data_IF_441767144913
#
_entry.id   IF_441767144913
#
_cell.length_a   1.000
_cell.length_b   1.000
_cell.length_c   1.000
_cell.angle_alpha   90.00
_cell.angle_beta   90.00
_cell.angle_gamma   90.00
#
_symmetry.space_group_name_H-M   'P 1'
#
loop_
_entity.id
_entity.type
_entity.pdbx_description
1 polymer ?
#
# COMPACT_ATOMS: atom_id res chain seq x y z
N UNK A 1 -10.28 8.94 12.98
CA UNK A 1 -9.72 7.92 12.44
C UNK A 1 -9.31 8.09 10.91
N UNK A 2 -8.49 7.23 10.41
CA UNK A 2 -7.60 7.40 9.07
C UNK A 2 -7.80 6.03 8.27
N UNK A 3 -8.05 5.89 7.33
CA UNK A 3 -8.71 4.53 6.60
C UNK A 3 -7.92 4.67 5.21
N UNK A 4 -8.15 4.13 4.06
CA UNK A 4 -7.31 3.83 3.13
C UNK A 4 -8.50 2.81 2.12
N UNK A 5 -9.96 2.99 2.16
CA UNK A 5 -10.87 1.96 2.17
C UNK A 5 -10.58 2.64 0.25
N UNK A 6 -10.13 1.76 -0.45
CA UNK A 6 -10.65 1.34 -2.01
C UNK A 6 -12.03 0.87 -2.20
N UNK A 7 -13.29 2.00 -2.85
CA UNK A 7 -14.44 1.24 -3.23
C UNK A 7 -14.61 0.72 -4.61
N UNK A 8 -13.34 0.96 -5.32
CA UNK A 8 -13.19 0.18 -6.75
C UNK A 8 -13.09 -0.98 -6.58
N UNK A 9 -13.67 -1.45 -7.78
CA UNK A 9 -13.50 -2.91 -8.44
C UNK A 9 -12.59 -3.44 -9.37
N UNK A 10 -11.55 -4.39 -9.33
CA UNK A 10 -11.10 -4.83 -10.60
C UNK A 10 -12.03 -5.50 -11.35
N UNK A 11 -12.88 -5.63 -11.49
CA UNK A 11 -13.65 -6.62 -12.22
C UNK A 11 -15.22 -6.01 -11.76
N UNK A 12 -16.45 -6.95 -12.43
CA UNK A 12 -17.57 -6.77 -12.18
C UNK A 12 -17.93 -7.79 -10.85
N UNK A 13 -17.01 -8.40 -10.39
CA UNK A 13 -16.88 -9.74 -9.28
C UNK A 13 -15.87 -9.42 -8.24
N UNK A 14 -14.86 -8.98 -8.56
CA UNK A 14 -13.42 -9.35 -7.70
C UNK A 14 -13.53 -7.32 -6.97
N UNK A 15 -13.11 -7.27 -5.88
CA UNK A 15 -13.18 -5.90 -5.12
C UNK A 15 -11.67 -5.66 -5.27
N UNK A 16 -10.83 -4.43 -5.29
CA UNK A 16 -9.75 -4.45 -4.58
C UNK A 16 -9.26 -4.50 -3.37
N UNK A 17 -8.56 -5.71 -2.86
CA UNK A 17 -8.66 -5.18 -1.50
C UNK A 17 -7.72 -4.33 -0.88
N UNK A 18 -8.71 -3.39 0.54
CA UNK A 18 -8.13 -2.58 0.89
C UNK A 18 -6.73 -3.03 1.50
N UNK A 19 -6.86 -4.36 2.37
CA UNK A 19 -5.53 -4.35 3.15
C UNK A 19 -4.13 -4.72 1.90
N UNK A 20 -4.33 -4.55 0.59
CA UNK A 20 -3.64 -5.14 -0.84
C UNK A 20 -2.66 -3.34 -0.65
N UNK A 21 -4.10 -2.55 -1.09
CA UNK A 21 -3.64 -0.90 -0.78
C UNK A 21 -2.87 -0.37 0.56
N UNK A 22 -3.05 -0.97 1.08
CA UNK A 22 -2.64 -0.17 3.12
C UNK A 22 -1.49 -1.70 2.83
N UNK A 23 -0.85 -2.61 1.94
CA UNK A 23 0.54 -3.32 2.27
C UNK A 23 1.35 -2.46 1.70
N UNK A 24 0.95 -2.32 -0.09
CA UNK A 24 1.67 -1.86 -0.79
C UNK A 24 1.90 -0.44 -0.12
N UNK A 25 1.38 0.65 0.23
CA UNK A 25 1.62 1.83 0.28
C UNK A 25 2.73 1.38 2.05
N UNK A 26 2.85 0.55 2.66
CA UNK A 26 3.69 0.20 3.65
C UNK A 26 4.98 -0.09 3.08
N UNK A 27 4.76 -1.62 2.29
CA UNK A 27 6.18 -1.42 2.06
C UNK A 27 7.17 -0.71 1.25
N UNK A 28 6.31 0.56 0.31
CA UNK A 28 7.19 1.87 -0.10
C UNK A 28 7.64 2.80 1.08
N UNK A 29 6.56 2.90 2.45
CA UNK A 29 7.47 3.78 3.24
C UNK A 29 8.36 3.39 4.34
N UNK A 30 8.17 2.02 4.60
CA UNK A 30 8.57 0.91 5.33
C UNK A 30 10.79 1.00 4.53
N UNK A 31 10.31 0.64 3.38
CA UNK A 31 11.71 0.78 2.28
C UNK A 31 12.35 2.02 2.07
N UNK A 32 11.53 3.04 1.88
CA UNK A 32 12.23 4.80 2.10
C UNK A 32 12.77 4.61 3.45
N UNK A 33 12.12 4.57 4.82
CA UNK A 33 12.19 5.52 5.96
C UNK A 33 12.55 4.75 6.95
N UNK A 34 12.59 3.27 6.80
CA UNK A 34 13.29 2.95 7.66
C UNK A 34 14.24 1.40 7.59
N UNK A 35 14.59 1.65 6.12
CA UNK A 35 15.38 0.40 5.06
C UNK A 35 15.14 -0.62 5.21
N UNK A 36 13.76 -1.11 5.52
CA UNK A 36 12.97 -2.91 5.48
C UNK A 36 13.12 -3.15 4.16
N UNK A 37 13.63 -4.31 4.06
CA UNK A 37 13.25 -4.54 2.70
C UNK A 37 11.79 -5.13 2.46
N UNK A 38 11.09 -5.25 1.10
CA UNK A 38 9.89 -5.28 0.53
C UNK A 38 9.32 -7.34 1.53
N UNK A 39 10.57 -8.01 1.96
CA UNK A 39 10.79 -9.58 2.71
C UNK A 39 9.93 -9.07 3.91
N UNK A 40 10.84 -8.31 4.23
CA UNK A 40 11.16 -8.00 6.12
C UNK A 40 9.87 -7.28 6.72
N UNK A 41 8.94 -6.66 5.13
CA UNK A 41 7.49 -6.03 5.83
C UNK A 41 6.55 -7.13 5.36
N UNK A 42 6.57 -7.62 4.57
CA UNK A 42 5.65 -8.63 4.51
C UNK A 42 6.27 -10.05 5.45
N UNK A 43 6.93 -10.63 6.35
CA UNK A 43 7.10 -11.04 7.59
C UNK A 43 6.48 -10.31 8.58
N UNK A 44 6.60 -9.17 8.74
CA UNK A 44 5.63 -8.89 10.14
C UNK A 44 4.57 -8.40 9.42
N UNK A 45 3.68 -8.50 8.30
CA UNK A 45 2.42 -7.35 7.92
C UNK A 45 1.21 -8.62 8.80
N UNK A 46 1.51 -9.81 9.27
CA UNK A 46 0.17 -10.37 10.13
C UNK A 46 0.10 -10.29 11.27
N UNK A 47 1.35 -9.67 12.22
CA UNK A 47 1.46 -9.02 13.36
C UNK A 47 0.80 -7.79 13.35
N UNK A 48 1.42 -6.75 11.97
CA UNK A 48 0.30 -5.22 11.84
C UNK A 48 -1.03 -6.07 12.18
N UNK A 49 -1.66 -6.55 11.36
CA UNK A 49 -2.93 -6.85 11.12
C UNK A 49 -3.24 -7.44 12.58
N UNK A 50 -3.21 -8.35 13.13
CA UNK A 50 -3.26 -8.64 14.85
C UNK A 50 -3.58 -7.77 15.65
N UNK A 51 -2.44 -6.89 15.53
CA UNK A 51 -2.48 -5.21 16.29
C UNK A 51 -3.53 -4.69 15.76
N UNK A 52 -4.12 -4.13 14.58
CA UNK A 52 -5.17 -3.57 13.94
C UNK A 52 -6.48 -4.01 14.62
N UNK A 53 -6.51 -5.53 14.07
CA UNK A 53 -7.75 -5.87 14.86
C UNK A 53 -7.70 -6.00 16.44
N UNK A 54 -7.53 -6.06 17.21
CA UNK A 54 -7.19 -6.05 18.39
C UNK A 54 -7.76 -4.45 18.88
N UNK A 55 -6.84 -3.77 18.57
CA UNK A 55 -6.33 -2.29 19.09
C UNK A 55 -7.12 -1.50 18.61
N UNK A 56 -7.57 -1.42 17.09
CA UNK A 56 -7.86 -0.34 16.67
C UNK A 56 -9.07 -0.42 15.60
N UNK A 57 -9.80 -1.60 15.22
CA UNK A 57 -10.69 -1.34 14.38
C UNK A 57 -11.62 -1.57 15.67
N UNK A 58 -11.67 -2.46 16.54
CA UNK A 58 -13.09 -2.00 17.53
C UNK A 58 -13.44 -0.44 17.75
N UNK A 59 -12.41 -0.09 18.07
CA UNK A 59 -12.90 1.49 18.05
C UNK A 59 -12.54 2.47 17.12
N UNK A 60 -13.06 2.34 15.89
CA UNK A 60 -12.78 3.18 14.80
C UNK A 60 -13.99 4.10 14.89
N UNK A 61 -15.42 3.57 15.34
CA UNK A 61 -16.34 4.44 15.36
C UNK A 61 -16.65 5.38 16.87
N UNK A 62 -15.57 5.31 17.35
CA UNK A 62 -15.06 6.57 18.89
C UNK A 62 -14.27 7.43 18.45
N UNK A 63 -14.31 7.82 16.74
CA UNK A 63 -13.81 8.95 16.51
C UNK A 63 -14.88 9.60 16.10
N UNK A 64 -14.55 11.22 15.98
CA UNK A 64 -15.48 12.31 16.33
C UNK A 64 -15.04 12.40 14.53
N UNK A 65 -14.03 12.34 13.95
CA UNK A 65 -13.84 12.34 12.72
C UNK A 65 -13.43 11.41 11.81
N UNK A 66 -14.19 10.81 10.55
CA UNK A 66 -13.55 9.57 9.92
C UNK A 66 -12.72 10.42 8.74
N UNK A 67 -11.77 9.97 7.88
CA UNK A 67 -10.64 10.61 6.90
C UNK A 67 -10.34 9.20 5.82
N UNK A 68 -11.07 9.00 4.84
CA UNK A 68 -10.40 7.95 3.79
C UNK A 68 -9.64 8.71 2.96
N UNK A 69 -7.78 8.20 3.13
CA UNK A 69 -7.25 8.52 2.66
C UNK A 69 -6.64 7.87 0.78
N UNK A 70 -7.61 6.56 0.93
CA UNK A 70 -7.77 6.25 -0.96
C UNK A 70 -8.09 7.36 -1.83
N UNK A 71 -6.81 6.97 -3.19
CA UNK A 71 -6.75 7.75 -4.19
C UNK A 71 -7.55 6.67 -5.26
N UNK A 72 -8.29 7.19 -6.21
CA UNK A 72 -8.12 5.93 -7.01
C UNK A 72 -7.70 5.45 -8.43
N UNK A 73 -6.15 6.43 -8.46
CA UNK A 73 -5.10 6.46 -9.10
C UNK A 73 -4.04 6.13 -8.54
N UNK A 74 -4.11 5.50 -7.13
CA UNK A 74 -2.84 5.23 -6.44
C UNK A 74 -2.20 4.34 -6.55
N UNK A 75 -2.73 2.84 -7.29
CA UNK A 75 -2.07 1.70 -7.10
C UNK A 75 -1.52 2.08 -8.32
N UNK A 76 -1.76 2.41 -9.75
CA UNK A 76 -1.22 3.22 -10.96
C UNK A 76 0.15 3.48 -10.53
N UNK A 77 -0.07 4.60 -9.74
CA UNK A 77 1.50 5.34 -9.36
C UNK A 77 2.72 4.51 -8.38
N UNK A 78 1.80 3.80 -7.65
CA UNK A 78 2.71 2.98 -6.69
C UNK A 78 3.53 1.96 -7.09
N UNK A 79 2.60 0.88 -8.32
CA UNK A 79 3.11 0.19 -8.75
C UNK A 79 4.52 0.25 -9.95
N UNK A 80 5.08 1.56 -10.49
CA UNK A 80 6.63 1.20 -10.70
C UNK A 80 7.65 1.11 -9.51
N UNK A 81 7.28 2.01 -8.51
CA UNK A 81 8.01 2.07 -7.05
C UNK A 81 8.06 -0.05 -6.47
N UNK A 82 6.45 -0.26 -6.20
CA UNK A 82 6.65 -1.25 -5.48
C UNK A 82 7.84 -2.73 -6.11
N UNK A 83 6.85 -2.70 -7.79
CA UNK A 83 7.44 -4.14 -8.47
C UNK A 83 9.25 -4.18 -7.86
N UNK A 84 10.08 -3.06 -8.65
CA UNK A 84 11.26 -3.63 -8.13
C UNK A 84 11.62 -4.20 -6.78
N UNK A 85 11.02 -3.92 -5.84
CA UNK A 85 10.86 -4.03 -4.26
C UNK A 85 10.94 -5.76 -4.26
N UNK A 86 9.26 -5.67 -4.82
CA UNK A 86 9.21 -7.49 -4.90
C UNK A 86 9.61 -8.21 -5.21
N UNK A 87 10.28 -8.01 -6.51
CA UNK A 87 11.18 -8.84 -7.35
C UNK A 87 12.14 -9.26 -6.73
N UNK A 88 13.19 -8.39 -5.85
CA UNK A 88 14.43 -8.86 -5.01
C UNK A 88 14.00 -9.55 -4.38
N UNK A 89 12.78 -10.59 -3.67
CA UNK A 89 12.52 -11.45 -2.90
C UNK A 89 12.71 -12.79 -3.36
N UNK A 90 13.68 -13.37 -3.43
CA UNK A 90 13.91 -14.64 -3.59
C UNK A 90 13.19 -15.54 -3.70
N UNK A 91 12.82 -16.69 -4.34
CA UNK A 91 12.17 -18.11 -4.52
C UNK A 91 12.20 -18.69 -3.81
N UNK A 92 13.21 -18.89 -2.55
CA UNK A 92 13.96 -19.49 -1.52
C UNK A 92 13.07 -19.22 -0.15
N UNK A 93 12.40 -17.84 -0.63
CA UNK A 93 11.62 -16.86 1.25
C UNK A 93 10.29 -17.41 0.79
N UNK A 94 9.88 -17.90 2.16
CA UNK A 94 7.98 -18.29 2.06
C UNK A 94 7.18 -16.46 1.22
N UNK A 95 7.96 -15.69 1.68
CA UNK A 95 7.04 -14.09 1.61
C UNK A 95 7.03 -14.46 -0.34
N UNK A 96 7.61 -14.86 -0.88
CA UNK A 96 7.65 -14.70 -2.61
C UNK A 96 6.32 -15.34 -2.80
N UNK A 97 5.40 -16.29 -2.37
CA UNK A 97 4.23 -16.58 -2.53
C UNK A 97 3.22 -14.97 -2.73
N UNK A 98 3.39 -14.91 -1.48
CA UNK A 98 2.67 -13.16 -1.57
C UNK A 98 2.93 -12.40 -2.67
N UNK A 99 4.78 -11.99 -2.74
CA UNK A 99 5.24 -11.71 -3.82
C UNK A 99 4.40 -11.12 -4.87
N UNK A 100 4.70 -13.02 -5.31
CA UNK A 100 3.86 -13.00 -6.74
C UNK A 100 2.56 -12.61 -6.98
N UNK A 101 2.08 -13.02 -5.98
CA UNK A 101 0.25 -12.51 -5.84
C UNK A 101 0.09 -11.08 -5.92
N UNK A 102 0.94 -10.35 -5.17
CA UNK A 102 0.90 -8.63 -5.46
C UNK A 102 1.59 -8.36 -6.62
N UNK A 103 2.66 -8.82 -7.17
CA UNK A 103 2.62 -8.74 -8.72
C UNK A 103 1.51 -8.71 -9.48
N UNK A 104 1.20 -10.12 -9.39
CA UNK A 104 -0.01 -10.34 -10.74
C UNK A 104 -1.22 -9.73 -10.38
N UNK A 105 -1.39 -9.08 -8.74
CA UNK A 105 -2.31 -8.03 -8.57
C UNK A 105 -2.22 -6.71 -9.15
N UNK A 106 -0.44 -6.42 -8.98
CA UNK A 106 -0.70 -4.88 -9.94
C UNK A 106 -0.46 -5.40 -11.49
N UNK A 107 -0.30 -6.33 -11.51
CA UNK A 107 -0.38 -6.24 -13.40
C UNK A 107 -1.67 -5.97 -13.80
N UNK A 108 -3.05 -5.57 -12.81
CA UNK A 108 -4.11 -5.50 -13.77
C UNK A 108 -4.46 -3.82 -14.36
N UNK A 109 -2.87 -2.95 -13.35
CA UNK A 109 -3.54 -1.52 -13.62
C UNK A 109 -2.30 -0.90 -13.98
N UNK A 110 -2.59 0.03 -14.91
CA UNK A 110 -1.21 0.75 -15.62
C UNK A 110 -0.74 1.62 -15.25
N UNK A 111 0.45 1.90 -15.41
CA UNK A 111 1.92 2.27 -14.76
C UNK A 111 1.79 3.70 -15.27
N UNK A 112 1.57 4.93 -13.93
CA UNK A 112 1.66 6.38 -14.28
C UNK A 112 2.56 7.14 -13.77
N UNK A 113 3.21 7.95 -14.17
CA UNK A 113 4.75 8.45 -13.52
C UNK A 113 4.22 9.62 -12.43
N UNK A 114 4.95 9.24 -11.81
CA UNK A 114 4.42 10.57 -10.39
C UNK A 114 4.90 11.63 -10.56
N UNK A 115 5.06 12.84 -12.09
CA UNK A 115 4.83 13.54 -12.49
C UNK A 115 3.58 14.27 -12.58
N UNK A 116 2.51 13.76 -12.92
CA UNK A 116 1.03 13.76 -12.67
C UNK A 116 0.40 13.90 -11.69
N UNK A 117 1.41 13.36 -10.27
CA UNK A 117 0.65 13.61 -8.88
C UNK A 117 0.79 15.14 -8.82
N UNK A 118 -0.63 15.96 -8.33
CA UNK A 118 -0.42 17.11 -6.89
C UNK A 118 1.10 17.20 -6.38
N UNK A 119 1.69 17.97 -5.95
CA UNK A 119 2.67 17.93 -4.89
C UNK A 119 2.18 18.29 -3.48
N UNK A 120 0.66 18.62 -3.45
CA UNK A 120 0.22 18.38 -2.13
C UNK A 120 -0.74 17.16 -2.13
N UNK A 121 -0.93 16.43 -2.85
CA UNK A 121 -1.03 15.03 -2.82
C UNK A 121 -0.31 13.98 -1.80
N UNK A 122 -1.21 13.88 -0.65
CA UNK A 122 -1.03 12.25 0.41
C UNK A 122 0.04 11.63 -0.15
N UNK A 123 -0.30 10.80 -1.60
CA UNK A 123 0.80 9.75 -2.28
C UNK A 123 1.93 10.40 -2.42
N UNK A 124 2.60 11.92 -2.25
CA UNK A 124 4.20 12.30 -2.25
C UNK A 124 4.69 11.80 -0.91
N UNK A 125 3.89 11.62 -0.23
CA UNK A 125 4.73 10.67 0.95
C UNK A 125 5.01 9.53 0.28
N UNK A 126 4.94 9.04 -0.36
CA UNK A 126 5.46 7.50 -1.22
C UNK A 126 6.24 7.59 -2.55
N UNK A 127 5.62 8.66 -2.95
CA UNK A 127 6.71 8.74 -4.37
C UNK A 127 7.24 10.06 -4.53
N UNK A 128 7.77 10.42 -3.00
CA UNK A 128 8.77 12.11 -3.27
C UNK A 128 7.59 13.41 -4.00
N UNK A 129 8.18 14.43 -3.72
CA UNK A 129 7.87 15.89 -4.81
C UNK A 129 6.77 16.30 -4.13
N UNK A 130 6.74 16.40 -2.28
CA UNK A 130 5.77 17.06 -1.59
C UNK A 130 5.91 18.18 -1.37
N UNK A 131 5.16 19.31 -1.44
CA UNK A 131 5.63 20.69 -0.80
C UNK A 131 5.18 20.46 0.22
N UNK A 132 4.95 19.89 1.26
CA UNK A 132 5.35 19.37 2.24
C UNK A 132 6.40 19.06 3.01
N UNK A 133 7.24 19.85 4.18
CA UNK A 133 8.56 18.85 4.56
C UNK A 133 7.68 17.81 5.59
N UNK A 134 8.71 16.45 5.02
CA UNK A 134 8.05 14.96 5.22
C UNK A 134 9.34 14.37 5.81
#
# INVERSE_FOLDING_TARGET
YISALTQLNVDYTNRIPTTDSRLLRRILRDSRTRGYSARETLERWPSVRRGEERNIFPFQENADVMFNSSLVYELSVLRPYVEPLLLEISLEYPQNVEAKRLLKFLSYFQELGADEVPNNSILREFVGGSCFKV
#
